data_IF_903354338630
#
_entry.id   IF_903354338630
#
_cell.length_a   1.000
_cell.length_b   1.000
_cell.length_c   1.000
_cell.angle_alpha   90.00
_cell.angle_beta   90.00
_cell.angle_gamma   90.00
#
_symmetry.space_group_name_H-M   'P 1'
#
loop_
_entity.id
_entity.type
_entity.pdbx_description
1 polymer ?
#
# COMPACT_ATOMS: atom_id res chain seq x y z
N UNK A 1 26.51 7.70 -18.59
CA UNK A 1 24.91 7.41 -18.97
C UNK A 1 24.30 7.33 -20.44
N UNK A 2 23.93 6.42 -20.87
CA UNK A 2 24.00 6.19 -22.46
C UNK A 2 22.22 6.75 -22.29
N UNK A 3 22.15 7.10 -23.67
CA UNK A 3 20.93 7.47 -24.57
C UNK A 3 19.86 6.36 -23.80
N UNK A 4 19.67 5.32 -23.85
CA UNK A 4 18.66 4.31 -23.48
C UNK A 4 18.47 4.35 -21.47
N UNK A 5 19.55 4.80 -21.22
CA UNK A 5 19.41 5.35 -19.51
C UNK A 5 18.77 6.29 -19.34
N UNK A 6 19.22 7.68 -20.31
CA UNK A 6 18.43 8.63 -20.15
C UNK A 6 16.93 8.97 -20.34
N UNK A 7 16.34 8.15 -21.59
CA UNK A 7 14.88 8.10 -21.70
C UNK A 7 14.56 6.76 -20.75
N UNK A 8 14.89 6.23 -20.11
CA UNK A 8 13.92 5.40 -19.19
C UNK A 8 14.38 6.25 -17.81
N UNK A 9 15.28 7.06 -17.59
CA UNK A 9 14.57 8.21 -16.26
C UNK A 9 13.80 9.35 -16.65
N UNK A 10 13.84 9.81 -17.63
CA UNK A 10 12.65 10.24 -18.26
C UNK A 10 11.47 9.85 -18.03
N UNK A 11 11.24 8.64 -18.54
CA UNK A 11 10.06 7.95 -18.22
C UNK A 11 9.31 7.28 -16.94
N UNK A 12 10.11 7.39 -15.80
CA UNK A 12 10.40 7.61 -14.70
C UNK A 12 10.05 8.35 -13.51
N UNK A 13 10.12 9.47 -14.50
CA UNK A 13 9.89 10.67 -14.07
C UNK A 13 8.66 11.17 -14.25
N UNK A 14 8.35 11.17 -15.49
CA UNK A 14 6.95 11.29 -16.08
C UNK A 14 5.98 10.23 -15.33
N UNK A 15 6.50 9.14 -14.72
CA UNK A 15 5.46 8.54 -14.26
C UNK A 15 5.11 9.04 -12.74
N UNK A 16 6.06 9.60 -12.36
CA UNK A 16 6.04 10.12 -11.14
C UNK A 16 5.49 11.26 -10.68
N UNK A 17 5.15 12.09 -11.90
CA UNK A 17 4.26 13.17 -12.00
C UNK A 17 3.24 12.56 -11.98
N UNK A 18 2.65 11.74 -12.57
CA UNK A 18 1.59 11.51 -12.67
C UNK A 18 0.44 10.25 -12.11
N UNK A 19 1.38 9.82 -10.88
CA UNK A 19 1.03 8.86 -10.17
C UNK A 19 0.56 9.74 -8.87
N UNK A 20 -0.60 9.56 -7.80
CA UNK A 20 -1.22 9.96 -6.88
C UNK A 20 0.32 10.34 -5.99
N UNK A 21 0.60 11.38 -5.69
CA UNK A 21 1.28 11.74 -4.11
C UNK A 21 1.34 11.23 -2.96
N UNK A 22 -0.11 10.74 -2.69
CA UNK A 22 -0.48 9.91 -1.70
C UNK A 22 -0.33 8.44 -1.46
N UNK A 23 -0.38 8.37 -2.90
CA UNK A 23 0.11 6.40 -3.20
C UNK A 23 1.66 6.52 -2.79
N UNK A 24 2.03 7.54 -3.48
CA UNK A 24 3.44 7.39 -3.27
C UNK A 24 4.34 7.31 -2.12
N UNK A 25 3.43 8.42 -1.20
CA UNK A 25 3.63 8.59 0.36
C UNK A 25 3.57 7.57 1.58
N UNK A 26 2.22 6.79 0.63
CA UNK A 26 2.11 5.52 1.48
C UNK A 26 2.97 4.68 1.61
N UNK A 27 2.80 4.50 0.13
CA UNK A 27 4.28 3.08 -0.73
C UNK A 27 5.59 3.50 0.36
N UNK A 28 6.01 4.45 -0.06
CA UNK A 28 7.29 5.00 0.41
C UNK A 28 7.47 4.75 2.57
N UNK A 29 6.13 4.88 2.79
CA UNK A 29 5.89 5.09 4.39
C UNK A 29 5.99 3.49 4.50
N UNK A 30 5.17 2.68 3.93
CA UNK A 30 5.32 1.00 4.43
C UNK A 30 6.92 0.54 4.39
N UNK A 31 7.51 1.06 3.03
CA UNK A 31 8.86 0.60 3.21
C UNK A 31 9.66 1.05 4.41
N UNK A 32 9.52 2.29 4.55
CA UNK A 32 10.62 2.77 5.50
C UNK A 32 10.14 1.98 7.26
N UNK A 33 8.55 1.77 7.26
CA UNK A 33 8.31 0.85 8.41
C UNK A 33 8.62 -0.35 8.45
N UNK A 34 8.41 -0.53 6.86
CA UNK A 34 8.73 -2.42 7.42
C UNK A 34 10.61 -2.19 7.44
N UNK A 35 11.68 -1.28 7.05
CA UNK A 35 12.88 -1.50 7.62
C UNK A 35 12.85 -1.01 8.94
N UNK A 36 14.36 -1.77 9.42
CA UNK A 36 14.85 -1.59 11.12
C UNK A 36 15.73 -0.22 11.48
N UNK A 37 14.80 0.56 10.28
CA UNK A 37 16.10 1.95 10.89
C UNK A 37 14.91 3.12 11.65
N UNK A 38 15.32 4.04 12.01
CA UNK A 38 14.94 4.46 13.08
C UNK A 38 14.73 6.17 12.24
N UNK A 39 13.82 6.70 12.34
CA UNK A 39 13.30 8.06 11.69
C UNK A 39 14.91 8.98 11.48
N UNK A 40 15.45 9.15 12.81
CA UNK A 40 17.07 9.53 13.01
C UNK A 40 18.14 9.55 12.10
N UNK A 41 17.95 8.20 11.64
CA UNK A 41 18.78 7.48 11.26
C UNK A 41 18.43 7.04 9.42
N UNK A 42 17.44 7.48 9.40
CA UNK A 42 17.04 7.61 7.72
C UNK A 42 17.27 9.02 7.41
N UNK A 43 17.38 10.16 8.51
CA UNK A 43 17.52 11.52 8.41
C UNK A 43 18.91 12.29 7.68
N UNK A 44 19.67 11.31 8.92
CA UNK A 44 21.08 11.10 9.09
C UNK A 44 21.69 10.66 7.73
N UNK A 45 21.80 9.58 7.55
CA UNK A 45 22.27 8.57 6.14
C UNK A 45 21.60 9.01 4.62
N UNK A 46 20.50 10.26 4.62
CA UNK A 46 19.69 10.81 3.86
C UNK A 46 20.07 12.27 3.41
N UNK A 47 20.98 12.75 4.22
CA UNK A 47 20.74 14.27 4.51
C UNK A 47 19.24 14.95 4.35
N UNK A 48 18.12 13.84 4.87
CA UNK A 48 16.73 14.76 4.43
C UNK A 48 16.49 15.20 5.68
N UNK A 49 16.56 16.68 5.65
CA UNK A 49 15.74 17.17 6.88
C UNK A 49 14.91 16.19 8.01
N UNK A 50 15.18 16.05 9.26
CA UNK A 50 14.56 15.38 10.23
C UNK A 50 12.82 15.24 10.44
N UNK A 51 12.72 16.89 9.91
CA UNK A 51 11.09 17.23 9.94
C UNK A 51 9.98 16.31 8.66
N UNK A 52 10.64 16.53 7.64
CA UNK A 52 10.53 15.75 6.52
C UNK A 52 10.34 14.32 6.50
N UNK A 53 11.52 13.48 7.25
CA UNK A 53 10.91 12.21 7.78
C UNK A 53 10.15 11.92 8.38
N UNK A 54 10.00 12.98 9.32
CA UNK A 54 8.81 12.89 10.44
C UNK A 54 7.56 12.62 9.80
N UNK A 55 7.34 13.77 8.72
CA UNK A 55 6.12 14.25 7.65
C UNK A 55 5.78 12.88 7.16
N UNK A 56 6.86 12.08 6.03
CA UNK A 56 6.41 11.16 5.64
C UNK A 56 5.90 10.15 6.31
N UNK A 57 6.73 9.79 7.46
CA UNK A 57 6.01 8.29 8.63
C UNK A 57 4.34 9.07 9.33
N UNK A 58 4.15 10.28 9.32
CA UNK A 58 3.07 10.36 9.72
C UNK A 58 1.90 10.33 8.94
N UNK A 59 1.05 9.66 8.93
CA UNK A 59 -0.46 9.07 8.67
C UNK A 59 -1.18 10.62 8.57
N UNK A 60 -1.03 11.54 9.31
CA UNK A 60 -2.39 12.81 9.33
C UNK A 60 -1.32 14.11 8.55
N UNK A 61 -0.05 13.82 8.15
CA UNK A 61 0.71 14.59 7.51
C UNK A 61 0.03 14.67 5.49
N UNK A 62 -0.12 16.58 5.12
CA UNK A 62 -0.11 16.47 3.91
C UNK A 62 1.10 16.75 3.31
N UNK A 63 1.75 16.35 3.89
CA UNK A 63 3.27 16.57 2.79
C UNK A 63 3.36 15.72 1.80
N UNK A 64 3.54 16.01 0.83
CA UNK A 64 3.87 15.17 -0.67
C UNK A 64 5.54 15.09 -1.07
N UNK A 65 6.14 13.70 -0.90
CA UNK A 65 7.43 13.99 -0.69
C UNK A 65 7.47 14.41 -2.80
N UNK A 66 8.94 14.44 -2.71
CA UNK A 66 9.20 15.16 -4.03
C UNK A 66 10.36 14.13 -4.89
N UNK A 67 10.34 14.12 -6.03
CA UNK A 67 11.03 13.38 -6.64
C UNK A 67 12.26 12.71 -6.04
N UNK A 68 13.02 13.59 -6.06
CA UNK A 68 14.55 13.69 -5.30
C UNK A 68 14.66 12.69 -4.19
N UNK A 69 13.52 13.38 -2.76
CA UNK A 69 13.08 12.64 -1.92
C UNK A 69 13.16 11.41 -1.75
N UNK A 70 11.89 11.50 -2.75
CA UNK A 70 11.85 9.65 -3.10
C UNK A 70 13.20 9.13 -3.12
N UNK A 71 13.78 9.28 -4.03
CA UNK A 71 14.79 8.63 -4.61
C UNK A 71 15.98 8.24 -3.54
N UNK A 72 16.30 9.23 -2.78
CA UNK A 72 17.32 9.31 -2.38
C UNK A 72 16.71 7.88 -1.03
N UNK A 73 15.74 8.39 -0.31
CA UNK A 73 14.89 7.10 0.82
C UNK A 73 14.81 5.37 -0.25
N UNK A 74 14.67 5.89 -1.05
CA UNK A 74 14.72 4.59 -1.83
C UNK A 74 15.96 3.99 -2.51
N UNK A 75 16.70 4.54 -2.45
CA UNK A 75 18.51 4.16 -2.53
C UNK A 75 18.90 3.74 -1.36
N UNK A 76 18.61 4.30 -0.05
CA UNK A 76 18.95 4.41 1.23
C UNK A 76 18.27 2.83 1.49
N UNK A 77 17.04 2.69 1.48
CA UNK A 77 16.42 1.42 1.73
C UNK A 77 16.61 0.23 0.21
N UNK A 78 17.31 0.47 -0.66
CA UNK A 78 17.96 -0.87 -1.47
C UNK A 78 16.53 -1.18 -2.27
N UNK A 79 15.71 -0.17 -2.70
CA UNK A 79 14.52 -0.61 -3.47
C UNK A 79 14.00 0.45 -4.72
N UNK A 80 13.76 -0.45 -5.73
CA UNK A 80 13.42 0.83 -6.94
C UNK A 80 12.75 1.65 -6.49
N UNK A 81 12.48 3.30 -7.05
CA UNK A 81 11.55 4.24 -7.26
C UNK A 81 10.59 3.57 -8.25
N UNK A 82 10.46 2.97 -8.97
CA UNK A 82 9.55 1.68 -9.82
C UNK A 82 8.43 1.22 -8.76
N UNK A 83 9.37 0.72 -7.72
CA UNK A 83 8.01 0.06 -6.88
C UNK A 83 7.46 0.94 -6.09
N UNK A 84 7.31 2.14 -5.29
CA UNK A 84 6.86 3.21 -5.20
C UNK A 84 5.89 4.16 -5.80
N UNK A 85 6.61 4.32 -6.98
CA UNK A 85 5.62 4.88 -7.91
C UNK A 85 4.73 3.97 -8.97
N UNK A 86 4.50 2.68 -8.43
CA UNK A 86 3.24 1.73 -9.15
C UNK A 86 1.66 2.60 -8.24
N UNK A 87 0.57 2.60 -8.91
CA UNK A 87 -0.40 2.64 -8.21
C UNK A 87 -0.49 1.30 -7.85
N UNK A 88 -0.71 1.49 -5.97
CA UNK A 88 -0.70 0.15 -5.12
C UNK A 88 -1.10 -1.07 -6.43
N UNK A 89 -0.29 -1.76 -6.73
CA UNK A 89 -0.74 -3.20 -7.12
C UNK A 89 -1.20 -3.85 -6.05
N UNK A 90 -2.81 -3.61 -5.81
CA UNK A 90 -3.64 -4.08 -5.02
C UNK A 90 -3.57 -5.42 -4.54
N UNK A 91 -2.55 -5.84 -4.12
CA UNK A 91 -2.04 -6.73 -3.23
C UNK A 91 -2.88 -6.28 -1.97
N UNK A 92 -3.58 -4.93 -1.65
CA UNK A 92 -4.44 -4.85 -0.92
C UNK A 92 -5.63 -4.67 -1.52
N UNK A 93 -5.86 -5.48 -2.58
CA UNK A 93 -7.21 -5.88 -3.22
C UNK A 93 -7.19 -6.95 -2.30
N UNK A 94 -7.88 -6.38 -0.82
CA UNK A 94 -9.48 -7.91 -1.38
C UNK A 94 -9.16 -8.73 -2.49
N UNK A 95 -9.16 -9.94 -2.99
CA UNK A 95 -9.17 -10.38 -3.85
C UNK A 95 -10.36 -10.34 -4.17
N UNK A 96 -11.30 -9.83 -4.98
CA UNK A 96 -12.59 -9.69 -5.17
C UNK A 96 -12.46 -11.32 -5.70
N UNK A 97 -13.81 -11.99 -4.85
CA UNK A 97 -13.66 -13.41 -4.97
C UNK A 97 -14.29 -13.63 -6.16
N UNK A 98 -13.74 -14.62 -6.77
CA UNK A 98 -14.24 -14.93 -8.09
C UNK A 98 -15.81 -15.51 -9.03
N UNK A 99 -16.30 -15.33 -6.98
CA UNK A 99 -17.76 -14.99 -6.89
C UNK A 99 -18.35 -13.38 -6.81
N UNK A 100 -19.24 -12.78 -7.91
CA UNK A 100 -19.69 -11.45 -7.42
C UNK A 100 -20.55 -11.93 -6.12
N UNK A 101 -20.44 -10.83 -5.54
CA UNK A 101 -21.00 -10.82 -4.16
C UNK A 101 -22.60 -10.56 -4.21
N UNK A 102 -23.76 -10.78 -5.18
CA UNK A 102 -25.19 -10.86 -4.76
C UNK A 102 -25.12 -10.87 -3.36
N UNK A 103 -26.19 -10.96 -3.19
CA UNK A 103 -27.28 -11.05 -1.62
C UNK A 103 -26.89 -12.96 -1.13
N UNK A 104 -27.27 -13.29 -2.04
CA UNK A 104 -27.51 -14.32 -1.34
C UNK A 104 -25.76 -15.14 -1.35
N UNK A 105 -24.70 -15.06 -1.98
CA UNK A 105 -23.46 -15.22 -1.20
C UNK A 105 -22.88 -14.05 -0.40
N UNK A 106 -23.39 -12.87 -0.11
CA UNK A 106 -23.58 -12.00 1.19
C UNK A 106 -23.77 -13.33 2.57
N UNK A 107 -25.17 -13.36 2.57
CA UNK A 107 -25.92 -14.12 3.28
C UNK A 107 -24.91 -16.00 3.57
N UNK A 108 -24.15 -16.42 2.25
CA UNK A 108 -23.61 -17.39 2.73
C UNK A 108 -22.55 -17.20 3.65
N UNK A 109 -21.59 -16.21 2.80
CA UNK A 109 -20.12 -15.74 3.34
C UNK A 109 -20.54 -15.22 5.23
N UNK A 110 -21.79 -14.62 5.56
CA UNK A 110 -22.09 -14.36 6.66
C UNK A 110 -22.81 -15.75 7.58
N UNK A 111 -22.90 -16.41 6.81
CA UNK A 111 -23.25 -17.82 8.09
C UNK A 111 -21.89 -18.26 8.14
N UNK A 112 -21.19 -18.29 7.15
CA UNK A 112 -19.87 -19.31 6.95
C UNK A 112 -18.60 -18.76 7.97
N UNK A 113 -18.86 -17.09 8.38
CA UNK A 113 -18.17 -16.37 9.41
C UNK A 113 -18.58 -16.99 10.69
N UNK A 114 -20.27 -17.36 10.80
CA UNK A 114 -20.49 -17.04 12.09
C UNK A 114 -20.08 -18.99 12.62
N UNK A 115 -19.31 -19.85 12.17
CA UNK A 115 -19.83 -21.08 12.08
C UNK A 115 -18.35 -21.58 11.37
N UNK A 116 -17.03 -21.14 10.92
CA UNK A 116 -16.05 -21.34 10.81
C UNK A 116 -14.77 -20.80 11.46
N UNK A 117 -13.43 -21.25 11.71
CA UNK A 117 -12.12 -20.57 11.79
C UNK A 117 -12.33 -19.36 10.99
N UNK A 118 -11.04 -18.59 11.25
CA UNK A 118 -11.05 -17.39 9.96
C UNK A 118 -10.57 -17.68 9.75
N UNK A 119 -9.42 -18.85 9.79
CA UNK A 119 -8.30 -19.73 8.53
C UNK A 119 -9.30 -20.50 7.71
N UNK A 120 -9.82 -20.77 8.30
CA UNK A 120 -10.80 -21.84 6.97
C UNK A 120 -11.82 -20.55 5.82
N UNK A 121 -12.32 -19.77 7.05
CA UNK A 121 -13.07 -18.78 5.96
C UNK A 121 -11.68 -18.39 4.75
N UNK A 122 -10.73 -17.53 5.31
CA UNK A 122 -9.61 -16.95 4.19
C UNK A 122 -9.28 -17.97 3.36
N UNK A 123 -9.11 -19.77 3.11
CA UNK A 123 -8.53 -20.97 2.72
C UNK A 123 -10.15 -20.78 1.68
N UNK A 124 -11.45 -20.46 2.06
CA UNK A 124 -12.62 -21.03 1.57
C UNK A 124 -12.66 -20.02 0.59
N UNK A 125 -12.56 -18.56 0.89
CA UNK A 125 -12.93 -17.49 0.03
C UNK A 125 -11.62 -17.17 -0.91
N UNK A 126 -10.34 -17.51 -0.34
CA UNK A 126 -8.82 -17.02 -0.84
C UNK A 126 -9.02 -15.77 -0.52
N UNK A 127 -9.50 -15.12 0.47
CA UNK A 127 -9.03 -13.61 1.55
C UNK A 127 -8.06 -13.52 2.54
N UNK A 128 -8.00 -12.82 3.13
CA UNK A 128 -6.89 -12.65 4.03
C UNK A 128 -7.90 -12.07 5.59
N UNK A 129 -7.56 -12.84 6.28
CA UNK A 129 -7.92 -12.55 7.63
C UNK A 129 -8.57 -11.09 7.64
N UNK A 130 -7.86 -10.07 7.81
CA UNK A 130 -8.54 -8.83 7.86
C UNK A 130 -9.19 -8.52 6.98
N UNK A 131 -9.27 -8.85 5.62
CA UNK A 131 -10.74 -8.93 4.57
C UNK A 131 -11.24 -9.58 5.31
N UNK A 132 -11.87 -10.69 5.60
CA UNK A 132 -12.32 -11.45 6.25
C UNK A 132 -13.73 -10.84 7.22
N UNK A 133 -12.80 -9.72 8.22
CA UNK A 133 -13.44 -8.97 9.19
C UNK A 133 -13.99 -7.34 8.73
N UNK A 134 -13.63 -7.27 7.58
CA UNK A 134 -14.03 -5.79 6.25
C UNK A 134 -15.19 -6.66 6.56
N UNK A 135 -15.18 -7.53 5.20
CA UNK A 135 -16.98 -8.23 5.08
C UNK A 135 -17.62 -8.58 6.16
N UNK A 136 -17.21 -9.15 6.80
CA UNK A 136 -18.18 -9.30 8.27
C UNK A 136 -19.09 -8.02 8.19
N UNK A 137 -17.91 -6.98 8.50
CA UNK A 137 -18.50 -5.65 9.14
C UNK A 137 -19.51 -5.05 8.13
N UNK A 138 -19.47 -5.11 6.76
CA UNK A 138 -19.81 -4.53 5.32
C UNK A 138 -21.09 -5.32 5.19
N UNK A 139 -20.89 -6.50 4.98
CA UNK A 139 -22.19 -7.53 4.67
C UNK A 139 -23.18 -7.29 5.69
N UNK A 140 -22.82 -7.09 7.53
CA UNK A 140 -23.60 -7.37 8.40
C UNK A 140 -24.37 -5.90 7.97
N UNK A 141 -24.52 -4.95 7.45
CA UNK A 141 -24.72 -3.69 7.38
C UNK A 141 -25.77 -3.73 6.35
N UNK A 142 -24.93 -4.43 4.91
CA UNK A 142 -25.74 -4.42 3.78
C UNK A 142 -27.37 -5.37 3.59
N UNK A 143 -27.17 -6.04 5.10
CA UNK A 143 -28.22 -6.98 5.25
C UNK A 143 -29.24 -6.90 6.36
N UNK A 144 -28.72 -6.17 7.20
CA UNK A 144 -29.55 -5.34 8.58
C UNK A 144 -30.14 -4.26 7.85
N UNK A 145 -30.21 -3.86 6.56
CA UNK A 145 -31.23 -2.89 5.88
C UNK A 145 -32.51 -3.71 5.05
#
# INVERSE_FOLDING_TARGET
MDLQQQKEFIRIYKQYQNTDKNIIKANLKSYMDKSDLMIMQIAEQTEIPLSTIYQLRKHSSSYKPEFMTTLIICDLLGISITEVIQPISIDLSIPEPKTKWDMTAKQEFMTDYSNMSIEDICCKYSITARTAQEYNKNFSRDIGK
#
